data_IF_220586781818
#
_entry.id   IF_220586781818
#
_cell.length_a   1.000
_cell.length_b   1.000
_cell.length_c   1.000
_cell.angle_alpha   90.00
_cell.angle_beta   90.00
_cell.angle_gamma   90.00
#
_symmetry.space_group_name_H-M   'P 1'
#
loop_
_entity.id
_entity.type
_entity.pdbx_description
1 polymer ?
#
# COMPACT_ATOMS: atom_id res chain seq x y z
N UNK A 1 -1.12 -32.74 -31.10
CA UNK A 1 -1.52 -31.77 -31.41
C UNK A 1 -2.55 -31.32 -30.01
N UNK A 2 -3.41 -31.81 -29.35
CA UNK A 2 -4.02 -31.73 -28.56
C UNK A 2 -3.83 -31.33 -27.57
N UNK A 3 -2.56 -31.76 -26.96
CA UNK A 3 -1.61 -31.40 -25.27
C UNK A 3 -1.27 -30.15 -25.63
N UNK A 4 -0.07 -29.88 -26.72
CA UNK A 4 0.45 -28.39 -27.07
C UNK A 4 -0.32 -27.03 -26.80
N UNK A 5 -1.91 -27.67 -27.52
CA UNK A 5 -2.72 -26.33 -27.03
C UNK A 5 -3.33 -26.40 -25.61
N UNK A 6 -2.88 -27.44 -24.58
CA UNK A 6 -3.92 -27.54 -23.46
C UNK A 6 -1.91 -26.54 -22.49
N UNK A 7 -1.01 -26.67 -22.83
CA UNK A 7 0.09 -26.17 -22.30
C UNK A 7 0.13 -24.83 -23.07
N UNK A 8 -0.12 -24.24 -23.90
CA UNK A 8 -0.36 -22.99 -24.49
C UNK A 8 -0.98 -21.89 -23.81
N UNK A 9 -1.96 -22.50 -23.21
CA UNK A 9 -3.84 -22.23 -22.78
C UNK A 9 -3.38 -21.61 -21.26
N UNK A 10 -2.22 -22.57 -20.44
CA UNK A 10 -1.72 -22.53 -19.37
C UNK A 10 -1.09 -21.65 -18.93
N UNK A 11 0.24 -21.56 -20.26
CA UNK A 11 1.30 -20.88 -20.02
C UNK A 11 0.91 -19.28 -20.42
N UNK A 12 -0.07 -18.62 -21.17
CA UNK A 12 -1.00 -17.32 -21.05
C UNK A 12 -1.69 -17.00 -20.35
N UNK A 13 -2.03 -17.95 -19.05
CA UNK A 13 -3.03 -17.50 -17.94
C UNK A 13 -1.72 -16.95 -16.68
N UNK A 14 -0.35 -17.54 -17.11
CA UNK A 14 0.50 -17.20 -15.92
C UNK A 14 0.93 -15.83 -16.11
N UNK A 15 0.53 -15.07 -17.64
CA UNK A 15 1.30 -13.42 -17.81
C UNK A 15 0.31 -12.89 -17.38
N UNK A 16 -1.07 -12.95 -16.82
CA UNK A 16 -1.66 -11.69 -16.48
C UNK A 16 -1.84 -11.23 -14.81
N UNK A 17 -0.20 -11.75 -14.49
CA UNK A 17 -0.74 -11.11 -13.00
C UNK A 17 0.26 -9.87 -12.80
N UNK A 18 -0.43 -8.74 -13.08
CA UNK A 18 0.03 -6.88 -13.07
C UNK A 18 0.01 -6.98 -11.46
N UNK A 19 1.40 -6.75 -11.14
CA UNK A 19 2.03 -6.66 -9.72
C UNK A 19 1.86 -4.94 -10.40
N UNK A 20 1.04 -4.72 -9.46
CA UNK A 20 0.72 -3.04 -8.47
C UNK A 20 1.93 -3.52 -7.54
N UNK A 21 3.28 -2.22 -7.98
CA UNK A 21 4.15 -2.68 -6.87
C UNK A 21 4.05 -1.99 -5.60
N UNK A 22 3.38 -1.94 -4.68
CA UNK A 22 3.86 -1.54 -3.09
C UNK A 22 5.10 -1.64 -2.57
N UNK A 23 5.83 -1.35 -2.55
CA UNK A 23 6.98 -1.33 -1.71
C UNK A 23 6.80 -1.23 -0.52
N UNK A 24 7.52 -1.91 1.01
CA UNK A 24 6.48 -1.85 1.86
C UNK A 24 7.89 -1.95 2.65
N UNK A 25 8.13 -1.49 3.82
CA UNK A 25 9.10 -1.65 5.05
C UNK A 25 8.51 -1.23 6.58
N UNK A 26 9.44 -1.49 7.51
CA UNK A 26 8.71 -2.02 9.02
C UNK A 26 10.15 -1.60 9.69
N UNK A 27 10.00 -0.96 11.11
CA UNK A 27 10.77 -0.82 11.95
C UNK A 27 9.89 -1.28 13.07
N UNK A 28 10.75 -1.56 14.16
CA UNK A 28 10.18 -2.23 15.32
C UNK A 28 11.12 -2.42 16.57
N UNK A 29 10.89 -1.77 17.75
CA UNK A 29 11.70 -1.89 19.13
C UNK A 29 12.19 -3.91 18.88
N UNK A 30 13.18 -4.48 19.42
CA UNK A 30 13.46 -5.79 19.04
C UNK A 30 13.24 -5.98 20.78
N UNK A 31 13.33 -5.20 22.05
CA UNK A 31 12.98 -5.46 23.15
C UNK A 31 11.86 -5.89 23.30
N UNK A 32 10.86 -5.80 22.73
CA UNK A 32 9.44 -6.38 22.95
C UNK A 32 8.88 -7.41 22.08
N UNK A 33 8.00 -7.89 23.16
CA UNK A 33 7.49 -9.52 23.37
C UNK A 33 6.29 -8.95 22.47
N UNK A 34 6.09 -9.27 20.78
CA UNK A 34 4.72 -8.94 20.40
C UNK A 34 3.49 -9.65 20.79
N UNK A 35 3.84 -10.67 20.91
CA UNK A 35 2.87 -12.07 21.37
C UNK A 35 2.04 -11.49 22.65
N UNK A 36 2.54 -10.86 23.17
CA UNK A 36 2.01 -10.22 24.85
C UNK A 36 0.34 -9.21 24.56
N UNK A 37 0.72 -9.19 23.37
CA UNK A 37 -0.82 -7.91 23.34
C UNK A 37 -1.50 -8.69 22.29
N UNK A 38 -2.91 -8.33 23.04
CA UNK A 38 -4.40 -9.07 22.28
C UNK A 38 -5.16 -8.21 22.36
N UNK A 39 -5.05 -7.21 22.56
CA UNK A 39 -6.03 -6.40 22.12
C UNK A 39 -6.08 -4.87 21.54
N UNK A 40 -6.51 -4.26 20.67
CA UNK A 40 -6.09 -3.04 19.88
C UNK A 40 -6.98 -2.42 20.15
N UNK A 41 -6.81 -0.44 20.10
CA UNK A 41 -7.71 0.44 19.95
C UNK A 41 -7.24 1.55 18.90
N UNK A 42 -7.79 2.47 18.38
CA UNK A 42 -7.84 3.19 17.21
C UNK A 42 -7.12 3.99 17.86
N UNK A 43 -5.98 5.04 17.69
CA UNK A 43 -5.94 6.55 18.36
C UNK A 43 -6.62 7.40 17.72
N UNK A 44 -8.14 8.06 18.25
CA UNK A 44 -8.83 9.30 17.58
C UNK A 44 -7.89 10.40 17.22
N UNK A 45 -7.11 11.02 18.12
CA UNK A 45 -6.08 12.15 17.86
C UNK A 45 -5.27 11.25 16.81
N UNK A 46 -4.78 10.83 16.58
CA UNK A 46 -3.90 10.44 15.48
C UNK A 46 -4.25 10.58 13.87
N UNK A 47 -5.53 9.94 14.12
CA UNK A 47 -6.55 9.39 12.76
C UNK A 47 -7.18 10.77 12.34
N UNK A 48 -7.77 11.64 13.12
CA UNK A 48 -7.92 12.55 12.78
C UNK A 48 -7.13 13.77 11.96
N UNK A 49 -5.61 13.65 12.36
CA UNK A 49 -4.87 14.50 11.69
C UNK A 49 -4.18 14.27 10.04
N UNK A 50 -4.84 12.80 9.98
CA UNK A 50 -4.73 12.17 8.51
C UNK A 50 -5.16 13.12 7.57
N UNK A 51 -4.77 13.95 6.59
CA UNK A 51 -4.55 14.85 5.60
C UNK A 51 -5.71 14.19 4.16
N UNK A 52 -6.72 12.94 4.57
CA UNK A 52 -7.66 12.82 3.55
C UNK A 52 -8.75 12.60 3.94
N UNK A 53 -9.72 12.13 2.83
CA UNK A 53 -10.94 12.66 3.36
C UNK A 53 -11.33 11.41 3.77
N UNK A 54 -12.98 11.55 4.67
CA UNK A 54 -13.54 10.50 5.88
C UNK A 54 -13.38 9.40 5.11
N UNK A 55 -13.98 9.24 3.71
CA UNK A 55 -14.40 7.66 2.81
C UNK A 55 -12.74 6.77 2.78
N UNK A 56 -11.51 7.82 2.80
CA UNK A 56 -10.67 6.92 2.45
C UNK A 56 -10.22 6.57 4.32
N UNK A 57 -10.07 7.13 5.01
CA UNK A 57 -9.72 7.15 6.69
C UNK A 57 -10.86 5.89 6.82
N UNK A 58 -12.08 5.74 6.51
CA UNK A 58 -13.25 4.87 7.14
C UNK A 58 -12.40 3.40 6.07
N UNK A 59 -11.90 3.25 4.79
CA UNK A 59 -11.61 2.54 4.34
C UNK A 59 -10.36 2.21 4.89
N UNK A 60 -9.47 2.79 4.58
CA UNK A 60 -7.81 2.03 5.88
C UNK A 60 -8.33 1.44 7.40
N UNK A 61 -9.07 2.00 8.11
CA UNK A 61 -9.17 1.51 9.40
C UNK A 61 -10.23 0.48 9.51
N UNK A 62 -11.47 0.22 8.06
CA UNK A 62 -11.65 -0.88 8.03
C UNK A 62 -10.65 -1.96 7.73
N UNK A 63 -9.60 -1.87 6.57
CA UNK A 63 -8.78 -2.72 6.52
C UNK A 63 -7.99 -3.27 7.43
N UNK A 64 -7.30 -1.97 8.04
CA UNK A 64 -6.35 -2.31 9.39
C UNK A 64 -7.30 -3.53 10.56
N UNK A 65 -8.62 -3.26 10.74
CA UNK A 65 -9.27 -3.89 11.60
C UNK A 65 -9.57 -5.11 10.69
N UNK A 66 -9.87 -5.17 9.47
CA UNK A 66 -9.44 -7.05 8.95
C UNK A 66 -8.35 -7.81 9.75
N UNK A 67 -7.60 -6.80 9.40
CA UNK A 67 -5.95 -7.55 9.33
C UNK A 67 -5.38 -7.97 10.84
N UNK A 68 -5.65 -7.59 11.45
CA UNK A 68 -5.74 -7.39 13.14
C UNK A 68 -6.53 -8.25 13.21
N UNK A 69 -7.43 -8.44 12.96
CA UNK A 69 -8.47 -9.48 13.65
C UNK A 69 -8.12 -10.84 13.05
N UNK A 70 -7.18 -10.79 11.71
CA UNK A 70 -7.25 -12.05 11.15
C UNK A 70 -5.74 -12.44 11.98
N UNK A 71 -5.32 -11.71 12.31
CA UNK A 71 -3.62 -12.54 13.22
C UNK A 71 -4.14 -11.93 15.00
N UNK A 72 -5.55 -12.55 15.30
CA UNK A 72 -6.14 -12.81 15.98
C UNK A 72 -6.41 -11.46 17.27
N UNK A 73 -6.19 -10.56 17.23
CA UNK A 73 -6.17 -9.31 17.85
C UNK A 73 -7.55 -8.90 18.10
N UNK A 74 -8.38 -8.53 19.26
CA UNK A 74 -9.58 -8.24 19.36
C UNK A 74 -9.30 -6.99 19.84
N UNK A 75 -10.84 -6.28 19.11
CA UNK A 75 -10.68 -4.60 19.08
C UNK A 75 -11.59 -4.51 20.77
N UNK A 76 -10.80 -3.35 21.37
CA UNK A 76 -11.22 -2.98 22.67
C UNK A 76 -11.20 -1.68 22.98
N UNK A 77 -11.94 -0.95 23.31
CA UNK A 77 -12.32 0.49 23.79
C UNK A 77 -11.91 0.83 24.86
N UNK A 78 -11.67 -0.20 25.95
CA UNK A 78 -11.30 -0.37 27.13
C UNK A 78 -10.52 -0.89 27.29
N UNK A 79 -9.07 0.30 27.86
CA UNK A 79 -7.65 -0.68 28.60
C UNK A 79 -7.17 -1.51 27.57
N UNK A 80 -6.75 -0.93 25.91
CA UNK A 80 -6.34 -1.61 25.02
C UNK A 80 -4.97 -2.22 25.26
N UNK A 81 -4.58 -2.78 24.73
CA UNK A 81 -2.97 -3.29 24.98
C UNK A 81 -2.39 -2.61 24.14
N UNK A 82 -2.60 -1.90 22.74
CA UNK A 82 -1.80 -1.00 21.64
C UNK A 82 -2.87 -0.02 20.79
N UNK A 83 -2.43 0.89 20.76
CA UNK A 83 -3.15 2.21 19.90
C UNK A 83 -2.85 1.99 18.61
N UNK A 84 -3.48 1.98 17.42
CA UNK A 84 -3.32 1.71 16.17
C UNK A 84 -3.31 3.21 15.66
N UNK A 85 -2.38 3.86 14.87
CA UNK A 85 -2.58 5.08 14.47
C UNK A 85 -2.09 5.16 12.88
N UNK A 86 -2.33 5.90 11.84
CA UNK A 86 -2.15 6.00 10.59
C UNK A 86 -1.68 7.39 10.16
N UNK A 87 -0.63 7.55 9.41
CA UNK A 87 -0.69 8.52 8.83
C UNK A 87 -0.38 8.58 7.04
N UNK A 88 -0.61 9.61 6.42
CA UNK A 88 -0.89 9.60 4.69
C UNK A 88 -0.22 10.19 4.39
N UNK A 89 0.77 10.29 3.06
CA UNK A 89 1.49 11.49 2.29
C UNK A 89 1.00 11.23 0.93
N UNK A 90 0.86 12.19 -0.08
CA UNK A 90 0.46 12.19 -1.58
C UNK A 90 1.24 12.76 -2.22
N UNK A 91 1.96 12.47 -3.08
CA UNK A 91 2.96 13.21 -3.90
C UNK A 91 2.55 13.17 -5.54
N UNK A 92 2.20 14.04 -6.23
CA UNK A 92 2.09 13.97 -7.46
C UNK A 92 3.38 13.80 -8.18
N UNK A 93 3.24 12.93 -8.98
CA UNK A 93 4.83 12.21 -9.86
C UNK A 93 4.61 12.97 -11.30
N UNK A 94 5.50 13.08 -11.86
CA UNK A 94 5.53 13.39 -13.19
C UNK A 94 6.53 12.32 -13.81
N UNK A 95 6.39 11.45 -15.06
CA UNK A 95 7.46 10.65 -15.42
C UNK A 95 7.17 11.25 -17.14
N UNK A 96 8.49 11.78 -17.40
CA UNK A 96 8.93 11.49 -19.11
C UNK A 96 9.34 10.67 -19.93
N UNK A 97 8.83 10.37 -20.89
CA UNK A 97 8.81 9.41 -21.74
C UNK A 97 9.10 9.59 -22.95
N UNK A 98 10.29 9.83 -23.55
CA UNK A 98 10.94 10.12 -25.14
C UNK A 98 9.84 9.55 -25.99
N UNK A 99 8.92 10.21 -26.60
CA UNK A 99 7.98 9.52 -27.58
C UNK A 99 9.34 9.58 -28.60
N UNK A 100 8.54 8.19 -29.20
CA UNK A 100 9.45 7.77 -30.79
C UNK A 100 8.12 8.15 -31.69
N UNK A 101 8.18 9.21 -32.53
CA UNK A 101 7.31 9.50 -33.35
C UNK A 101 7.31 8.35 -34.82
N UNK A 102 7.23 7.28 -35.15
CA UNK A 102 7.44 6.88 -36.17
C UNK A 102 6.42 7.20 -36.92
N UNK A 103 7.10 8.84 -37.70
CA UNK A 103 5.88 8.82 -39.07
C UNK A 103 6.77 8.27 -39.83
N UNK A 104 5.82 7.14 -40.50
CA UNK A 104 5.71 6.32 -41.57
C UNK A 104 5.23 6.97 -42.84
N UNK A 105 5.25 8.39 -42.91
CA UNK A 105 5.35 8.47 -44.38
C UNK A 105 6.75 9.68 -44.74
N UNK A 106 7.22 9.10 -46.41
CA UNK A 106 8.15 9.41 -46.96
C UNK A 106 8.33 10.88 -47.07
N UNK A 107 9.58 11.69 -46.95
CA UNK A 107 10.27 12.93 -47.59
C UNK A 107 10.11 13.65 -46.25
N UNK A 108 10.42 14.11 -44.77
CA UNK A 108 10.91 15.65 -44.08
C UNK A 108 11.81 14.50 -43.39
N UNK A 109 13.38 14.66 -43.71
CA UNK A 109 14.38 15.13 -42.60
C UNK A 109 14.04 16.21 -41.72
N UNK A 110 13.96 15.98 -40.54
CA UNK A 110 13.96 17.31 -39.45
C UNK A 110 13.98 16.81 -38.34
N UNK A 111 15.48 16.65 -37.56
CA UNK A 111 16.03 16.13 -36.91
C UNK A 111 15.34 16.72 -35.51
N UNK A 112 14.34 17.50 -35.24
CA UNK A 112 13.92 18.58 -33.58
C UNK A 112 12.82 18.41 -33.28
N UNK A 113 12.03 17.13 -33.27
CA UNK A 113 11.03 16.97 -32.72
C UNK A 113 11.03 16.01 -31.41
N UNK A 114 11.20 16.49 -30.20
CA UNK A 114 11.32 15.28 -29.24
C UNK A 114 10.05 15.42 -28.62
N UNK A 115 8.86 15.05 -29.08
CA UNK A 115 7.29 15.00 -28.18
C UNK A 115 7.85 14.13 -27.03
N UNK A 116 7.89 14.63 -25.92
CA UNK A 116 7.97 13.93 -24.77
C UNK A 116 6.44 13.52 -24.17
N UNK A 117 6.02 12.12 -23.97
CA UNK A 117 4.95 12.14 -23.61
C UNK A 117 4.86 12.21 -21.72
N UNK A 118 4.47 12.76 -20.77
CA UNK A 118 4.50 12.97 -19.48
C UNK A 118 3.20 11.88 -19.11
N UNK A 119 3.14 11.16 -18.23
CA UNK A 119 2.01 10.61 -17.47
C UNK A 119 2.34 11.10 -15.74
N UNK A 120 1.36 11.27 -15.38
CA UNK A 120 1.35 11.96 -14.53
C UNK A 120 0.26 11.20 -13.31
N UNK A 121 0.66 10.86 -12.35
CA UNK A 121 0.44 9.74 -11.33
C UNK A 121 0.69 10.11 -9.88
N UNK A 122 -0.19 9.44 -9.04
CA UNK A 122 -0.61 9.72 -7.56
C UNK A 122 0.83 8.61 -6.80
N UNK A 123 1.71 9.42 -6.30
CA UNK A 123 2.29 8.49 -5.29
C UNK A 123 1.66 8.48 -3.73
N UNK A 124 1.23 7.77 -3.49
CA UNK A 124 0.68 7.82 -2.07
C UNK A 124 1.62 6.70 -1.43
N UNK A 125 1.85 7.42 0.21
CA UNK A 125 2.82 6.90 1.58
C UNK A 125 1.48 6.76 2.48
N UNK A 126 1.60 5.57 3.35
CA UNK A 126 0.91 4.48 4.11
C UNK A 126 1.52 4.45 5.05
N UNK A 127 1.61 5.36 6.23
CA UNK A 127 2.21 4.72 7.70
C UNK A 127 1.24 3.93 8.49
N UNK A 128 1.83 3.21 9.19
CA UNK A 128 0.27 2.59 10.08
C UNK A 128 1.46 2.14 11.53
N UNK A 129 1.30 2.62 12.71
CA UNK A 129 2.01 3.07 13.34
C UNK A 129 1.33 2.13 14.96
N UNK A 130 1.98 1.20 15.59
CA UNK A 130 1.69 -0.03 16.84
C UNK A 130 2.33 1.03 18.32
N UNK A 131 1.47 1.83 18.70
CA UNK A 131 2.15 2.30 20.01
C UNK A 131 1.50 1.47 21.37
N UNK A 132 2.45 1.05 22.60
CA UNK A 132 2.40 0.39 23.50
C UNK A 132 1.18 1.37 24.53
N UNK A 133 -0.01 1.05 24.45
CA UNK A 133 -1.22 2.25 25.37
C UNK A 133 -0.81 2.25 26.88
N UNK A 134 0.04 1.64 27.66
CA UNK A 134 0.27 1.57 28.95
C UNK A 134 1.96 2.58 28.58
N UNK A 135 2.58 2.41 28.03
CA UNK A 135 3.48 3.16 28.41
C UNK A 135 3.89 4.68 27.41
N UNK A 136 2.98 4.33 26.16
CA UNK A 136 2.60 5.74 25.37
C UNK A 136 3.97 5.38 24.58
N UNK A 137 4.40 4.26 23.96
CA UNK A 137 5.77 4.32 23.15
C UNK A 137 5.17 3.53 21.72
N UNK A 138 6.03 4.09 20.62
CA UNK A 138 6.11 3.55 19.85
C UNK A 138 7.33 1.76 19.78
N UNK A 139 5.98 0.91 19.23
CA UNK A 139 6.77 -0.34 19.24
C UNK A 139 6.79 -0.71 18.06
N UNK A 140 6.57 -0.77 16.95
CA UNK A 140 6.36 -0.76 15.34
C UNK A 140 5.81 0.21 14.55
N UNK A 141 6.27 0.28 13.79
CA UNK A 141 5.96 0.99 12.65
C UNK A 141 5.94 0.12 11.29
N UNK A 142 5.13 0.22 10.38
CA UNK A 142 4.72 -0.13 9.01
C UNK A 142 4.62 1.11 8.02
N UNK A 143 5.57 0.97 6.89
CA UNK A 143 5.16 1.97 5.48
C UNK A 143 5.38 1.32 4.39
N UNK A 144 3.90 1.71 3.64
CA UNK A 144 3.99 1.45 2.31
C UNK A 144 3.94 2.19 1.20
N UNK A 145 4.84 2.51 -0.02
CA UNK A 145 4.66 3.05 -0.85
C UNK A 145 4.27 2.97 -1.84
N UNK A 146 3.16 3.62 -2.88
CA UNK A 146 3.15 2.63 -4.51
C UNK A 146 1.77 3.74 -4.94
N UNK A 147 1.42 3.60 -6.07
CA UNK A 147 0.68 4.45 -6.69
C UNK A 147 -0.73 4.16 -6.54
N UNK A 148 -1.60 5.43 -6.28
CA UNK A 148 -2.90 5.48 -5.71
C UNK A 148 -3.70 5.71 -7.16
N UNK A 149 -4.67 4.96 -7.54
CA UNK A 149 -5.88 4.97 -8.49
C UNK A 149 -7.01 6.01 -8.40
N UNK A 150 -7.23 6.68 -9.56
CA UNK A 150 -8.38 7.65 -9.25
C UNK A 150 -9.77 7.06 -9.54
N UNK A 151 -9.65 6.02 -9.86
CA UNK A 151 -11.31 5.47 -9.69
C UNK A 151 -11.64 5.16 -8.49
N UNK A 152 -12.82 5.09 -8.42
CA UNK A 152 -12.94 4.43 -7.14
C UNK A 152 -12.88 3.27 -6.44
N UNK A 153 -13.47 1.65 -7.32
CA UNK A 153 -13.24 0.53 -6.78
C UNK A 153 -11.99 0.41 -7.08
N UNK A 154 -11.09 0.93 -7.77
CA UNK A 154 -9.57 0.29 -7.76
C UNK A 154 -8.90 1.06 -7.10
N UNK A 155 -9.44 2.41 -5.92
CA UNK A 155 -8.38 2.94 -5.03
C UNK A 155 -9.15 2.66 -3.84
N UNK A 156 -10.26 1.45 -3.49
CA UNK A 156 -10.37 0.93 -2.72
C UNK A 156 -9.83 -0.55 -2.37
N UNK A 157 -9.62 -0.87 -3.54
CA UNK A 157 -8.87 -2.37 -3.73
C UNK A 157 -7.18 -2.47 -3.30
N UNK A 158 -6.74 -0.93 -3.80
CA UNK A 158 -5.39 -0.71 -3.58
C UNK A 158 -4.89 -0.05 -2.53
N UNK A 159 -5.84 0.41 -1.30
CA UNK A 159 -5.94 0.53 0.50
C UNK A 159 -5.74 -0.60 1.05
N UNK A 160 -6.57 -1.86 0.38
CA UNK A 160 -7.05 -2.83 1.18
C UNK A 160 -5.11 -3.52 0.68
N UNK A 161 -4.77 -3.63 -0.65
CA UNK A 161 -3.30 -3.87 -0.72
C UNK A 161 -2.52 -3.20 0.15
N UNK A 162 -2.49 -2.29 0.34
CA UNK A 162 -1.40 -1.46 1.15
C UNK A 162 -1.28 -1.88 2.44
N UNK A 163 -2.55 -1.81 3.20
CA UNK A 163 -2.79 -2.37 4.74
C UNK A 163 -2.62 -3.95 4.83
N UNK A 164 -2.92 -4.83 3.51
CA UNK A 164 -2.34 -6.23 3.78
C UNK A 164 -0.88 -6.56 3.65
N UNK A 165 -0.02 -5.45 2.79
CA UNK A 165 1.63 -5.44 2.78
C UNK A 165 1.77 -5.09 3.77
N UNK A 166 1.57 -3.83 4.16
CA UNK A 166 1.92 -3.61 5.56
C UNK A 166 1.97 -4.18 6.31
N UNK A 167 0.97 -4.80 7.26
CA UNK A 167 0.02 -5.52 7.99
C UNK A 167 1.06 -6.80 7.86
N UNK A 168 1.46 -7.78 7.46
CA UNK A 168 2.20 -8.56 6.95
C UNK A 168 3.38 -8.79 7.51
N UNK A 169 3.90 -7.82 7.72
CA UNK A 169 5.24 -8.04 8.47
C UNK A 169 5.01 -7.46 9.75
N UNK A 170 3.96 -7.72 10.60
CA UNK A 170 3.64 -7.95 11.63
C UNK A 170 2.39 -9.10 12.10
N UNK A 171 3.00 -9.48 13.19
CA UNK A 171 4.49 -9.37 13.99
C UNK A 171 5.37 -9.66 13.72
N UNK A 172 6.61 -8.89 13.62
CA UNK A 172 7.86 -8.62 13.33
C UNK A 172 8.32 -10.20 13.44
N UNK A 173 8.94 -11.02 12.55
CA UNK A 173 9.85 -12.52 12.85
C UNK A 173 10.86 -12.41 13.80
N UNK A 174 10.78 -12.90 15.45
CA UNK A 174 11.82 -13.14 16.01
C UNK A 174 12.91 -13.57 15.19
N UNK A 175 14.33 -13.19 15.08
CA UNK A 175 15.63 -13.47 14.49
C UNK A 175 15.93 -14.46 15.72
#
# INVERSE_FOLDING_TARGET
>A
MKNTNKIILGTLVLILTSCNIIRVNSDFNNKINFNDYKTYAFSKKGIDQAEINDIDKKRILNAIDVELSNKGLRKSTIEPDILINFFTESNKKINYYPGYDYYSSGLSIGPWYNSYYYHNYTEGVLFIDIIDYKKNELIWQGVGKGYIPSKRGKKEEQIKLFVNKILIQYPPLKN
#
